data_IF_064651203267
#
_entry.id   IF_064651203267
#
_cell.length_a   1.000
_cell.length_b   1.000
_cell.length_c   1.000
_cell.angle_alpha   90.00
_cell.angle_beta   90.00
_cell.angle_gamma   90.00
#
_symmetry.space_group_name_H-M   'P 1'
#
loop_
_entity.id
_entity.type
_entity.pdbx_description
1 polymer ?
#
# COMPACT_ATOMS: atom_id res chain seq x y z
N UNK A 1 5.23 4.45 -23.43
CA UNK A 1 4.11 3.22 -23.16
C UNK A 1 3.94 2.80 -22.18
N UNK A 2 2.86 2.68 -21.27
CA UNK A 2 2.82 2.28 -19.94
C UNK A 2 2.68 1.10 -20.13
N UNK A 3 3.35 -0.01 -19.04
CA UNK A 3 3.70 -1.82 -19.99
C UNK A 3 2.00 -2.16 -19.09
N UNK A 4 0.97 -1.77 -19.03
CA UNK A 4 0.35 -2.13 -18.31
C UNK A 4 -0.14 -2.67 -16.98
N UNK A 5 1.03 -2.44 -15.97
CA UNK A 5 1.21 -2.99 -14.87
C UNK A 5 0.16 -2.02 -14.06
N UNK A 6 -0.52 -3.02 -12.92
CA UNK A 6 -1.11 -2.42 -11.85
C UNK A 6 0.00 -2.55 -10.70
N UNK A 7 -0.71 -1.62 -10.08
CA UNK A 7 -0.11 -1.52 -8.30
C UNK A 7 -0.81 -2.85 -7.75
N UNK A 8 -0.72 -3.72 -6.72
CA UNK A 8 -1.41 -4.77 -6.20
C UNK A 8 -2.58 -4.05 -5.49
N UNK A 9 -3.53 -5.04 -5.69
CA UNK A 9 -5.08 -4.76 -4.54
C UNK A 9 -4.86 -5.88 -4.34
N UNK A 10 -5.27 -5.85 -2.51
CA UNK A 10 -5.19 -6.84 -1.50
C UNK A 10 -6.90 -7.07 -1.07
N UNK A 11 -7.20 -7.88 -0.99
CA UNK A 11 -8.96 -7.63 -0.68
C UNK A 11 -9.04 -8.93 0.53
N UNK A 12 -7.66 -10.00 0.92
CA UNK A 12 -7.50 -10.52 1.62
C UNK A 12 -6.38 -10.74 2.37
N UNK A 13 -6.07 -11.42 3.62
CA UNK A 13 -5.38 -11.88 4.06
C UNK A 13 -4.33 -13.11 3.40
N UNK A 14 -4.71 -13.73 2.72
CA UNK A 14 -4.13 -14.76 1.91
C UNK A 14 -3.08 -14.24 0.42
N UNK A 15 -4.15 -13.11 -0.15
CA UNK A 15 -3.36 -12.22 -0.86
C UNK A 15 -2.20 -11.29 -0.32
N UNK A 16 -2.61 -10.41 0.47
CA UNK A 16 -1.29 -10.09 1.90
C UNK A 16 -0.23 -11.10 1.65
N UNK A 17 -0.21 -12.73 2.70
CA UNK A 17 0.48 -13.59 2.37
C UNK A 17 0.96 -13.64 1.23
N UNK A 18 0.52 -13.51 -0.19
CA UNK A 18 1.48 -13.89 -1.19
C UNK A 18 2.32 -12.93 -2.03
N UNK A 19 1.43 -11.37 -1.85
CA UNK A 19 2.31 -10.60 -2.39
C UNK A 19 3.48 -10.24 -1.12
N UNK A 20 3.82 -10.42 0.18
CA UNK A 20 4.34 -9.96 0.94
C UNK A 20 5.59 -11.44 0.81
N UNK A 21 5.06 -12.62 0.54
CA UNK A 21 5.95 -13.45 0.01
C UNK A 21 7.10 -13.35 -1.54
N UNK A 22 6.09 -12.36 -1.82
CA UNK A 22 6.98 -12.18 -3.29
C UNK A 22 8.18 -11.51 -3.06
N UNK A 23 7.62 -9.97 -1.72
CA UNK A 23 8.64 -9.20 -1.34
C UNK A 23 9.67 -9.76 -0.77
N UNK A 24 9.74 -11.00 -0.06
CA UNK A 24 10.55 -11.44 0.69
C UNK A 24 11.63 -12.10 0.06
N UNK A 25 10.90 -12.69 -1.41
CA UNK A 25 12.30 -13.16 -1.86
C UNK A 25 13.19 -12.55 -2.50
N UNK A 26 12.93 -11.44 -2.28
CA UNK A 26 13.94 -10.03 -2.75
C UNK A 26 14.91 -9.07 -1.55
N UNK A 27 14.08 -9.92 -0.56
CA UNK A 27 14.77 -8.93 1.04
C UNK A 27 16.44 -9.11 1.13
N UNK A 28 17.27 -9.93 0.75
CA UNK A 28 18.66 -10.01 0.06
C UNK A 28 19.18 -8.68 -0.65
N UNK A 29 18.19 -7.99 -1.60
CA UNK A 29 18.34 -7.22 -2.17
C UNK A 29 18.01 -5.58 -1.47
N UNK A 30 17.11 -5.63 -1.12
CA UNK A 30 16.44 -4.74 -0.81
C UNK A 30 16.58 -4.65 1.00
N UNK A 31 16.76 -3.16 1.93
CA UNK A 31 17.12 -2.81 2.98
C UNK A 31 15.46 -1.94 3.19
N UNK A 32 14.97 -3.20 3.87
CA UNK A 32 13.64 -2.80 4.68
C UNK A 32 12.54 -2.33 3.22
N UNK A 33 11.92 -3.13 2.58
CA UNK A 33 11.03 -2.96 1.32
C UNK A 33 9.77 -2.85 1.84
N UNK A 34 8.90 -1.78 1.45
CA UNK A 34 7.64 -1.52 1.56
C UNK A 34 7.01 -1.63 -0.17
N UNK A 35 5.94 -2.22 0.11
CA UNK A 35 5.20 -2.42 -1.11
C UNK A 35 4.10 -1.70 -1.67
N UNK A 36 4.23 -0.79 -2.18
CA UNK A 36 2.85 0.36 -2.55
C UNK A 36 1.87 -0.25 -3.05
N UNK A 37 1.09 -0.57 -2.78
CA UNK A 37 -0.57 -0.56 -2.56
C UNK A 37 -1.51 0.15 -3.72
N UNK A 38 -1.90 -0.16 -5.12
CA UNK A 38 -2.90 0.19 -5.35
C UNK A 38 -4.07 1.16 -5.26
N UNK A 39 -3.75 1.73 -3.65
CA UNK A 39 -4.62 2.64 -3.35
C UNK A 39 -4.84 4.28 -3.80
N UNK A 40 -5.77 4.42 -4.74
CA UNK A 40 -5.77 6.37 -4.77
C UNK A 40 -6.49 6.99 -3.97
N UNK A 41 -6.45 8.28 -4.19
CA UNK A 41 -7.58 9.14 -3.35
C UNK A 41 -8.60 9.57 -4.69
N UNK A 42 -9.59 9.19 -3.88
CA UNK A 42 -10.92 9.65 -4.63
C UNK A 42 -10.99 11.52 -4.10
N UNK A 43 -10.54 12.32 -5.08
CA UNK A 43 -11.26 13.53 -4.72
C UNK A 43 -12.38 14.15 -4.78
N UNK A 44 -13.55 13.28 -4.96
CA UNK A 44 -14.88 13.90 -4.79
C UNK A 44 -15.10 13.46 -2.92
N UNK A 45 -14.89 11.72 -2.63
CA UNK A 45 -15.23 11.41 -0.84
C UNK A 45 -13.83 12.08 -0.54
N UNK A 46 -12.95 12.48 -0.70
CA UNK A 46 -11.76 12.77 -0.15
C UNK A 46 -11.10 11.44 0.72
N UNK A 47 -11.65 10.04 -0.15
CA UNK A 47 -11.06 8.95 1.01
C UNK A 47 -10.36 8.09 0.15
N UNK A 48 -9.61 7.43 0.66
CA UNK A 48 -8.75 6.29 -0.10
C UNK A 48 -9.80 4.69 -0.69
N UNK A 49 -9.46 4.84 -2.04
CA UNK A 49 -10.48 3.53 -2.46
C UNK A 49 -8.90 2.85 -3.37
N UNK A 50 -9.60 1.63 -3.68
CA UNK A 50 -8.52 0.65 -4.86
C UNK A 50 -8.65 1.57 -5.99
N UNK A 51 -7.49 1.60 -6.78
CA UNK A 51 -7.22 2.42 -8.26
C UNK A 51 -8.28 1.42 -9.32
N UNK A 52 -9.01 0.61 -8.91
CA UNK A 52 -10.20 0.07 -9.80
C UNK A 52 -11.55 0.69 -9.07
N UNK A 53 -11.42 1.60 -8.53
CA UNK A 53 -12.30 2.23 -7.69
C UNK A 53 -13.53 1.48 -6.77
N UNK A 54 -12.62 -0.02 -6.48
CA UNK A 54 -13.60 -0.60 -5.33
C UNK A 54 -13.26 0.28 -3.93
N UNK A 55 -14.25 0.29 -2.38
CA UNK A 55 -13.80 0.35 -1.65
C UNK A 55 -12.96 -0.44 -0.88
N UNK A 56 -11.74 0.00 0.07
CA UNK A 56 -11.13 -0.78 1.00
C UNK A 56 -11.91 -1.18 2.23
N UNK A 57 -12.04 -2.81 1.34
CA UNK A 57 -12.86 -3.47 2.72
C UNK A 57 -11.96 -4.30 3.93
N UNK A 58 -10.90 -4.66 3.27
CA UNK A 58 -9.64 -5.25 4.04
C UNK A 58 -8.26 -4.42 4.52
N UNK A 59 -7.77 -4.61 5.14
CA UNK A 59 -7.16 -4.01 6.33
C UNK A 59 -6.17 -4.59 6.72
N UNK A 60 -4.76 -4.77 7.01
CA UNK A 60 -4.07 -5.32 8.09
C UNK A 60 -3.92 -4.59 9.40
N UNK A 61 -3.65 -5.04 10.29
CA UNK A 61 -3.51 -4.54 11.61
C UNK A 61 -4.55 -3.48 11.77
N UNK A 62 -5.53 -3.44 11.45
CA UNK A 62 -6.90 -2.00 11.62
C UNK A 62 -6.12 -0.80 11.20
N UNK A 63 -5.49 -0.69 10.23
CA UNK A 63 -4.87 0.85 9.70
C UNK A 63 -5.93 1.77 9.36
N UNK A 64 -6.00 2.56 9.60
CA UNK A 64 -6.87 3.71 9.38
C UNK A 64 -7.10 4.07 7.87
N UNK A 65 -7.73 3.49 7.12
CA UNK A 65 -7.95 3.87 5.77
C UNK A 65 -9.00 4.86 5.65
N UNK A 66 -9.83 5.50 6.45
CA UNK A 66 -10.60 6.41 6.34
C UNK A 66 -9.48 7.95 7.20
N UNK A 67 -8.94 8.03 6.15
CA UNK A 67 -8.36 9.61 5.99
C UNK A 67 -8.42 10.35 5.07
N UNK A 68 -8.44 11.71 5.36
CA UNK A 68 -8.58 12.64 4.15
C UNK A 68 -7.48 12.93 3.16
N UNK A 69 -7.29 11.55 2.39
CA UNK A 69 -6.08 11.52 1.20
C UNK A 69 -6.17 12.95 0.93
N UNK A 70 -6.88 13.94 0.94
CA UNK A 70 -6.29 15.20 0.23
C UNK A 70 -5.93 15.84 1.21
N UNK A 71 -6.26 16.27 2.05
CA UNK A 71 -5.75 16.75 3.72
C UNK A 71 -4.55 16.54 4.47
N UNK A 72 -4.60 15.67 4.24
CA UNK A 72 -3.40 14.43 5.88
C UNK A 72 -2.35 14.32 4.83
N UNK A 73 -2.40 14.39 3.36
CA UNK A 73 -1.30 13.50 2.32
C UNK A 73 -0.58 12.41 3.10
N UNK A 74 -1.46 11.64 3.53
CA UNK A 74 -1.31 10.29 3.71
C UNK A 74 -1.07 9.35 2.85
N UNK A 75 -0.24 7.98 2.63
CA UNK A 75 -0.51 6.76 1.56
C UNK A 75 -0.22 5.58 3.11
N UNK A 76 -0.65 5.07 2.10
CA UNK A 76 -0.64 3.63 3.12
C UNK A 76 0.43 2.19 2.34
N UNK A 77 1.31 1.75 2.45
CA UNK A 77 1.89 0.73 2.01
C UNK A 77 1.97 -0.65 2.81
N UNK A 78 2.28 -1.74 2.45
CA UNK A 78 2.18 -3.27 2.96
C UNK A 78 4.17 -2.86 3.29
N UNK A 79 4.34 -3.22 4.86
CA UNK A 79 5.61 -3.76 5.07
C UNK A 79 6.11 -5.25 5.64
N UNK A 80 6.63 -6.13 4.20
CA UNK A 80 6.34 -7.86 4.47
C UNK A 80 7.14 -8.55 5.70
N UNK A 81 8.08 -7.88 5.99
CA UNK A 81 9.11 -8.36 7.34
C UNK A 81 8.48 -7.94 8.52
N UNK A 82 7.18 -7.00 8.64
CA UNK A 82 5.95 -6.80 9.75
C UNK A 82 4.77 -7.41 9.46
N UNK A 83 4.33 -8.29 8.52
CA UNK A 83 3.43 -8.82 8.30
C UNK A 83 2.03 -7.30 8.18
N UNK A 84 2.50 -6.26 8.38
CA UNK A 84 1.65 -5.05 9.11
C UNK A 84 1.66 -3.85 7.68
N UNK A 85 0.69 -3.17 7.64
CA UNK A 85 0.94 -1.92 7.25
C UNK A 85 0.44 -0.93 7.65
N UNK A 86 0.92 0.10 7.33
CA UNK A 86 1.56 1.73 7.68
C UNK A 86 1.04 3.05 6.90
N UNK A 87 1.10 3.54 7.30
CA UNK A 87 0.51 5.30 6.88
C UNK A 87 2.12 6.11 7.07
N UNK A 88 2.08 6.52 6.44
CA UNK A 88 2.96 7.92 5.89
C UNK A 88 2.93 8.78 4.92
N UNK A 89 3.63 9.95 5.45
CA UNK A 89 3.68 11.14 4.44
C UNK A 89 3.93 10.82 3.04
N UNK A 90 3.43 11.51 2.59
CA UNK A 90 3.56 11.52 0.53
C UNK A 90 4.61 11.88 0.59
N UNK A 91 5.27 13.29 1.29
CA UNK A 91 6.42 14.14 0.96
C UNK A 91 7.67 13.37 2.11
N UNK A 92 7.61 12.67 2.36
CA UNK A 92 9.12 12.37 3.41
C UNK A 92 9.37 10.79 2.31
N UNK A 93 10.63 11.45 2.47
CA UNK A 93 11.89 10.34 1.78
C UNK A 93 12.05 9.08 3.11
N UNK A 94 11.31 8.03 3.01
CA UNK A 94 11.59 6.89 3.81
C UNK A 94 12.71 6.29 3.91
N UNK A 95 13.81 5.94 4.72
CA UNK A 95 15.04 4.74 4.35
C UNK A 95 14.04 3.76 4.12
N UNK A 96 12.91 3.52 3.25
CA UNK A 96 12.74 2.01 2.85
C UNK A 96 12.59 1.94 1.37
N UNK A 97 13.37 0.90 0.88
CA UNK A 97 13.01 0.47 -0.80
C UNK A 97 11.52 0.34 -0.92
N UNK A 98 11.00 1.26 -1.60
CA UNK A 98 9.25 1.85 -2.53
C UNK A 98 9.60 0.66 -3.35
N UNK A 99 8.63 -0.68 -3.48
CA UNK A 99 8.12 -1.02 -4.84
C UNK A 99 7.23 -0.88 -5.58
#
# INVERSE_FOLDING_TARGET
>A
KKDGAVLPIIRSDEENTMFNGIIASFIDLLQNPALILGMVCNSSTRRLEWMDGSEITFTKNNVNVNIDCVADGQQIASFPSQDSWYTYPTTESYYWTVL
#
